data_IF_417161104869
#
_entry.id   IF_417161104869
#
_cell.length_a   1.000
_cell.length_b   1.000
_cell.length_c   1.000
_cell.angle_alpha   90.00
_cell.angle_beta   90.00
_cell.angle_gamma   90.00
#
_symmetry.space_group_name_H-M   'P 1'
#
loop_
_entity.id
_entity.type
_entity.pdbx_description
1 polymer ?
#
# COMPACT_ATOMS: atom_id res chain seq x y z
N UNK A 1 -9.70 4.08 22.63
CA UNK A 1 -8.34 4.40 22.42
C UNK A 1 -7.74 5.10 21.52
N UNK A 2 -7.16 6.17 21.51
CA UNK A 2 -6.60 7.49 20.83
C UNK A 2 -5.02 7.18 20.55
N UNK A 3 -4.59 6.80 20.99
CA UNK A 3 -2.87 6.88 21.59
C UNK A 3 -1.92 6.24 20.46
N UNK A 4 -2.44 5.23 19.60
CA UNK A 4 -1.72 4.51 18.87
C UNK A 4 -2.30 5.35 17.46
N UNK A 5 -3.13 5.83 17.45
CA UNK A 5 -3.50 7.32 15.82
C UNK A 5 -3.13 8.35 16.45
N UNK A 6 -2.96 8.93 17.30
CA UNK A 6 -2.01 10.30 17.86
C UNK A 6 -0.11 9.82 17.86
N UNK A 7 0.04 8.76 18.29
CA UNK A 7 1.58 8.27 17.93
C UNK A 7 1.64 8.43 16.28
N UNK A 8 1.05 8.19 15.42
CA UNK A 8 1.29 7.81 14.09
C UNK A 8 1.78 6.71 13.72
N UNK A 9 0.90 5.61 14.38
CA UNK A 9 1.33 3.76 14.25
C UNK A 9 -0.01 3.25 13.62
N UNK A 10 -1.13 4.03 13.30
CA UNK A 10 -2.64 3.59 13.42
C UNK A 10 -3.38 4.71 12.09
N UNK A 11 -3.46 4.37 11.04
CA UNK A 11 -4.28 4.79 10.17
C UNK A 11 -5.57 4.09 9.58
N UNK A 12 -6.71 5.23 9.85
CA UNK A 12 -8.19 4.94 9.54
C UNK A 12 -8.38 4.52 8.00
N UNK A 13 -9.08 3.52 7.10
CA UNK A 13 -9.65 3.71 5.74
C UNK A 13 -10.46 2.92 6.26
N UNK A 14 -11.84 3.00 4.96
CA UNK A 14 -13.10 2.97 5.02
C UNK A 14 -12.97 1.26 4.93
N UNK A 15 -12.01 0.43 5.19
CA UNK A 15 -11.96 -1.19 5.53
C UNK A 15 -11.14 -1.70 6.68
N UNK A 16 -11.38 -0.54 7.66
CA UNK A 16 -10.95 -0.75 9.05
C UNK A 16 -9.62 -0.10 9.25
N UNK A 17 -8.67 -0.79 9.98
CA UNK A 17 -7.53 -0.06 10.63
C UNK A 17 -6.25 -0.57 9.91
N UNK A 18 -5.28 0.11 9.35
CA UNK A 18 -4.37 0.05 8.58
C UNK A 18 -2.90 0.70 9.77
N UNK A 19 -1.69 -0.60 9.83
CA UNK A 19 -0.44 0.07 10.24
C UNK A 19 0.03 0.86 9.65
N UNK A 20 0.95 1.89 10.18
CA UNK A 20 1.54 2.55 9.85
C UNK A 20 3.03 2.16 8.88
N UNK A 21 4.02 2.40 7.99
CA UNK A 21 5.71 2.05 8.19
C UNK A 21 6.06 1.91 9.28
N UNK A 22 5.73 3.24 10.20
CA UNK A 22 6.33 2.85 11.82
C UNK A 22 6.28 2.06 12.36
N UNK A 23 4.82 1.80 12.11
CA UNK A 23 4.32 0.99 13.67
C UNK A 23 5.04 -0.75 12.98
N UNK A 24 4.99 -1.02 11.33
CA UNK A 24 5.65 -2.01 11.25
C UNK A 24 7.31 -2.15 12.25
N UNK A 25 8.08 -0.64 11.61
CA UNK A 25 9.51 -0.43 12.88
C UNK A 25 9.53 -0.75 14.01
N UNK A 26 8.13 -0.48 14.73
CA UNK A 26 8.12 -0.47 15.92
C UNK A 26 7.81 -2.19 16.67
N UNK A 27 7.44 -2.55 15.60
CA UNK A 27 7.30 -3.97 15.95
C UNK A 27 8.62 -5.20 15.44
N UNK A 28 9.00 -4.74 14.87
CA UNK A 28 10.38 -5.28 13.69
C UNK A 28 10.22 -6.05 13.14
N UNK A 29 9.16 -5.79 11.97
CA UNK A 29 8.50 -6.80 10.77
C UNK A 29 8.57 -5.59 10.03
N UNK A 30 9.05 -6.29 8.94
CA UNK A 30 9.22 -6.15 7.09
C UNK A 30 7.84 -5.73 7.29
N UNK A 31 7.86 -3.84 7.31
CA UNK A 31 6.77 -3.50 6.17
C UNK A 31 6.57 -4.03 4.84
N UNK A 32 4.99 -4.24 4.34
CA UNK A 32 4.79 -4.67 3.14
C UNK A 32 5.50 -3.67 2.25
N UNK A 33 6.06 -3.95 0.99
CA UNK A 33 6.52 -3.78 -0.02
C UNK A 33 5.16 -2.86 -0.68
N UNK A 34 5.18 -1.65 -0.49
CA UNK A 34 4.35 -0.91 -1.10
C UNK A 34 3.81 -1.30 -2.38
N UNK A 35 2.57 -1.79 -2.26
CA UNK A 35 1.88 -2.61 -3.33
C UNK A 35 2.52 -2.79 -4.70
N UNK A 36 3.28 -4.10 -4.72
CA UNK A 36 4.16 -4.90 -5.81
C UNK A 36 2.51 -4.93 -6.54
N UNK A 37 1.51 -5.24 -6.22
CA UNK A 37 0.13 -5.50 -6.70
C UNK A 37 -0.51 -3.99 -7.08
N UNK A 38 -0.31 -2.85 -6.94
CA UNK A 38 -1.06 -1.78 -7.53
C UNK A 38 0.03 -1.30 -8.20
N UNK A 39 1.15 -1.57 -8.43
CA UNK A 39 2.30 -1.36 -9.45
C UNK A 39 2.09 -2.28 -10.54
N UNK A 40 2.00 -3.38 -10.30
CA UNK A 40 1.37 -4.88 -11.00
C UNK A 40 0.36 -4.30 -12.50
N UNK A 41 -0.61 -3.98 -11.36
CA UNK A 41 -1.93 -2.84 -11.99
C UNK A 41 -1.96 -1.57 -12.84
N UNK A 42 -1.35 -1.02 -12.27
CA UNK A 42 -0.38 0.07 -12.82
C UNK A 42 0.02 -0.65 -14.57
N UNK A 43 0.84 -1.27 -14.66
CA UNK A 43 1.78 -2.01 -15.64
C UNK A 43 0.89 -2.82 -16.60
N UNK A 44 0.06 -3.82 -16.43
CA UNK A 44 -1.11 -4.80 -17.11
C UNK A 44 -1.94 -3.37 -17.58
N UNK A 45 -2.23 -2.28 -17.31
CA UNK A 45 -3.47 -1.15 -17.84
C UNK A 45 -2.86 -0.18 -19.23
N UNK A 46 -1.29 -0.64 -19.16
CA UNK A 46 -0.60 0.00 -19.91
C UNK A 46 -0.46 -0.68 -21.48
N UNK A 47 -0.13 -2.30 -21.54
CA UNK A 47 -0.15 -2.86 -22.83
C UNK A 47 -0.99 -3.19 -23.67
N UNK A 48 -2.21 -2.90 -23.17
CA UNK A 48 -3.32 -2.68 -24.55
C UNK A 48 -3.21 -1.64 -25.80
N UNK A 49 -2.42 -1.19 -25.94
CA UNK A 49 -1.67 0.15 -26.81
C UNK A 49 -0.83 0.04 -28.13
N UNK A 50 -0.40 -1.18 -28.07
CA UNK A 50 0.34 -1.28 -29.60
C UNK A 50 -0.07 -2.30 -30.64
N UNK A 51 -1.39 -2.75 -31.04
CA UNK A 51 -1.83 -3.40 -32.01
C UNK A 51 -1.17 -2.76 -33.25
N UNK A 52 -0.07 -2.84 -34.38
CA UNK A 52 0.41 -2.48 -34.81
C UNK A 52 -0.43 -2.56 -36.22
N UNK A 53 -0.70 -1.89 -37.12
CA UNK A 53 -1.15 -1.38 -38.16
C UNK A 53 -0.89 -2.02 -39.42
N UNK A 54 -0.08 -2.97 -39.53
CA UNK A 54 -0.01 -3.74 -40.90
C UNK A 54 -1.02 -4.72 -42.03
#
# INVERSE_FOLDING_TARGET
EPYLIQQGLLQRTPRGRLLTRKAFLHLGLPAPAADTAELAQLDLLQDDGAAQDD
#
